data_IF_048468286190
#
_entry.id   IF_048468286190
#
_cell.length_a   1.000
_cell.length_b   1.000
_cell.length_c   1.000
_cell.angle_alpha   90.00
_cell.angle_beta   90.00
_cell.angle_gamma   90.00
#
_symmetry.space_group_name_H-M   'P 1'
#
loop_
_entity.id
_entity.type
_entity.pdbx_description
1 polymer ?
#
# COMPACT_ATOMS: atom_id res chain seq x y z
N UNK A 1 53.74 12.50 -8.81
CA UNK A 1 52.57 11.68 -8.39
C UNK A 1 51.65 12.10 -7.48
N UNK A 2 50.44 12.44 -7.98
CA UNK A 2 49.35 13.34 -7.66
C UNK A 2 48.20 12.14 -6.30
N UNK A 3 48.33 12.95 -5.42
CA UNK A 3 47.62 12.04 -4.10
C UNK A 3 46.40 12.37 -4.51
N UNK A 4 45.46 11.04 -4.57
CA UNK A 4 44.15 10.84 -4.69
C UNK A 4 43.37 11.57 -3.49
N UNK A 5 42.90 12.57 -2.96
CA UNK A 5 42.37 13.26 -1.78
C UNK A 5 40.71 12.44 -1.56
N UNK A 6 40.89 11.65 -0.46
CA UNK A 6 39.70 11.16 -0.12
C UNK A 6 38.50 11.67 -0.39
N UNK A 7 37.33 11.36 -1.31
CA UNK A 7 36.70 12.13 -1.49
C UNK A 7 35.69 12.10 -0.27
N UNK A 8 34.91 13.28 0.38
CA UNK A 8 34.11 12.87 1.63
C UNK A 8 32.80 12.25 2.06
N UNK A 9 32.80 10.73 2.21
CA UNK A 9 31.79 9.96 2.39
C UNK A 9 30.38 10.22 3.01
N UNK A 10 29.86 11.18 1.87
CA UNK A 10 28.82 11.04 2.32
C UNK A 10 27.41 10.20 2.51
N UNK A 11 27.16 10.56 3.66
CA UNK A 11 26.38 9.47 4.44
C UNK A 11 25.11 9.31 3.83
N UNK A 12 24.74 8.52 2.98
CA UNK A 12 23.33 8.43 2.14
C UNK A 12 22.17 8.06 2.84
N UNK A 13 21.33 9.27 3.21
CA UNK A 13 20.34 8.67 4.27
C UNK A 13 19.00 8.66 2.93
N UNK A 14 18.36 7.94 2.58
CA UNK A 14 17.52 8.01 1.69
C UNK A 14 16.36 8.60 2.37
N UNK A 15 16.01 9.66 2.57
CA UNK A 15 15.02 10.58 2.60
C UNK A 15 13.91 10.05 1.85
N UNK A 16 13.41 9.37 1.60
CA UNK A 16 12.23 8.67 0.65
C UNK A 16 10.68 9.46 1.29
N UNK A 17 10.09 10.38 0.85
CA UNK A 17 8.94 10.93 1.12
C UNK A 17 7.78 10.42 1.09
N UNK A 18 8.06 8.96 0.59
CA UNK A 18 6.67 8.59 0.52
C UNK A 18 7.37 6.95 0.89
N UNK A 19 6.53 6.34 1.81
CA UNK A 19 6.42 4.07 2.12
C UNK A 19 5.41 3.81 1.24
N UNK A 20 5.85 2.52 0.53
CA UNK A 20 5.37 1.58 -0.64
C UNK A 20 4.64 0.66 0.81
N UNK A 21 3.09 0.06 0.00
CA UNK A 21 2.22 -0.91 0.73
C UNK A 21 2.14 -1.45 -0.10
N UNK A 22 2.10 -3.22 -0.15
CA UNK A 22 1.61 -4.48 -1.52
C UNK A 22 0.49 -4.99 0.00
N UNK A 23 -0.80 -4.68 -0.69
CA UNK A 23 -1.89 -5.40 -0.03
C UNK A 23 -2.55 -6.59 -0.61
N UNK A 24 -3.50 -7.30 0.06
CA UNK A 24 -4.00 -8.55 -0.54
C UNK A 24 -5.33 -8.12 -0.34
N UNK A 25 -6.53 -8.41 -0.99
CA UNK A 25 -7.79 -8.34 -0.79
C UNK A 25 -8.39 -9.43 -1.09
N UNK A 26 -9.18 -9.82 0.19
CA UNK A 26 -10.51 -11.16 0.11
C UNK A 26 -11.53 -10.65 -0.04
N UNK A 27 -12.71 -11.47 -0.83
CA UNK A 27 -14.01 -11.36 -0.48
C UNK A 27 -14.33 -12.59 0.49
N UNK A 28 -15.35 -12.39 1.21
CA UNK A 28 -15.78 -13.63 2.02
C UNK A 28 -16.42 -14.18 0.72
N UNK A 29 -16.92 -14.48 0.19
CA UNK A 29 -18.35 -14.63 -0.88
C UNK A 29 -17.55 -15.32 -1.86
N UNK A 30 -15.78 -15.58 -1.85
CA UNK A 30 -15.25 -16.11 -3.23
C UNK A 30 -15.49 -15.08 -4.31
N UNK A 31 -16.27 -14.15 -4.48
CA UNK A 31 -16.42 -13.51 -5.71
C UNK A 31 -15.01 -12.04 -6.39
N UNK A 32 -14.87 -11.48 -7.10
CA UNK A 32 -13.99 -10.27 -7.63
C UNK A 32 -14.09 -9.89 -6.15
N UNK A 33 -12.88 -9.74 -4.96
CA UNK A 33 -13.16 -8.74 -4.36
C UNK A 33 -13.54 -7.32 -4.55
N UNK A 34 -12.52 -7.11 -5.70
CA UNK A 34 -12.81 -5.03 -6.14
C UNK A 34 -12.48 -5.01 -7.84
N UNK A 35 -13.63 -4.81 -8.40
CA UNK A 35 -14.00 -4.77 -9.54
C UNK A 35 -12.97 -3.69 -10.36
N UNK A 36 -12.79 -2.48 -9.67
CA UNK A 36 -12.18 -1.78 -10.05
C UNK A 36 -11.33 -0.60 -8.99
N UNK A 37 -10.07 0.21 -9.47
CA UNK A 37 -9.14 0.83 -8.47
C UNK A 37 -9.68 1.79 -7.89
N UNK A 38 -10.44 2.47 -9.00
CA UNK A 38 -11.39 3.45 -8.29
C UNK A 38 -12.34 2.98 -7.08
N UNK A 39 -12.95 1.86 -7.29
CA UNK A 39 -13.72 1.41 -6.05
C UNK A 39 -12.75 1.48 -5.21
N UNK A 40 -11.57 0.97 -5.22
CA UNK A 40 -10.70 0.66 -3.98
C UNK A 40 -10.11 1.35 -3.28
N UNK A 41 -9.80 2.53 -3.84
CA UNK A 41 -9.10 4.25 -3.58
C UNK A 41 -10.75 4.77 -2.77
N UNK A 42 -11.83 4.87 -3.38
CA UNK A 42 -12.42 5.08 -2.71
C UNK A 42 -13.32 4.67 -1.26
N UNK A 43 -13.20 3.04 -1.37
CA UNK A 43 -13.43 2.57 -0.19
C UNK A 43 -12.34 2.54 1.15
N UNK A 44 -10.90 2.52 0.59
CA UNK A 44 -9.84 2.74 1.69
C UNK A 44 -9.69 4.17 2.24
N UNK A 45 -10.23 5.18 1.47
CA UNK A 45 -10.31 6.58 1.85
C UNK A 45 -11.62 6.80 2.76
N UNK A 46 -12.97 6.39 2.60
CA UNK A 46 -13.85 6.39 3.53
C UNK A 46 -13.66 5.14 4.68
N UNK A 47 -12.79 4.57 4.91
CA UNK A 47 -12.22 3.91 5.85
C UNK A 47 -11.47 4.70 6.77
N UNK A 48 -10.53 5.64 6.40
CA UNK A 48 -9.76 6.24 6.68
C UNK A 48 -10.38 7.35 7.30
N UNK A 49 -11.24 7.83 6.95
CA UNK A 49 -12.33 9.21 7.13
C UNK A 49 -13.51 8.55 7.98
N UNK A 50 -13.83 7.48 8.25
CA UNK A 50 -14.82 6.81 9.48
C UNK A 50 -13.29 6.80 10.29
N UNK A 51 -12.49 6.10 10.23
CA UNK A 51 -11.55 5.65 11.70
C UNK A 51 -10.26 6.74 12.55
N UNK A 52 -10.13 7.66 11.24
CA UNK A 52 -9.22 8.40 11.18
C UNK A 52 -10.07 10.14 11.58
N UNK A 53 -11.09 10.47 10.65
CA UNK A 53 -12.07 11.82 10.88
C UNK A 53 -11.13 12.33 9.35
N UNK A 54 -11.74 13.38 8.80
CA UNK A 54 -11.49 13.90 7.55
C UNK A 54 -10.00 14.34 7.68
N UNK A 55 -9.42 14.51 8.73
CA UNK A 55 -7.79 15.19 9.29
C UNK A 55 -7.07 14.01 8.71
N UNK A 56 -7.19 12.62 9.44
CA UNK A 56 -6.60 11.55 9.30
C UNK A 56 -6.64 11.28 7.90
N UNK A 57 -7.92 11.33 7.24
CA UNK A 57 -7.82 10.66 5.80
C UNK A 57 -6.57 11.64 5.10
N UNK A 58 -6.73 13.46 5.20
CA UNK A 58 -5.98 14.10 4.63
C UNK A 58 -4.56 13.52 4.68
N UNK A 59 -4.30 13.61 5.89
CA UNK A 59 -2.54 13.04 6.22
C UNK A 59 -1.94 12.31 5.69
N UNK A 60 -2.87 11.05 4.96
CA UNK A 60 -2.42 9.87 4.64
C UNK A 60 -3.13 9.57 3.61
N UNK A 61 -2.54 10.70 2.05
CA UNK A 61 -2.68 10.74 0.87
C UNK A 61 -2.27 9.70 0.29
N UNK A 62 -2.79 9.05 -0.57
CA UNK A 62 -2.84 7.49 -1.04
C UNK A 62 -2.50 7.41 -2.69
N UNK A 63 -1.61 6.64 -3.23
CA UNK A 63 -2.05 6.48 -4.95
C UNK A 63 -1.97 4.83 -4.70
N UNK A 64 -2.64 4.33 -5.75
CA UNK A 64 -2.46 2.92 -5.98
C UNK A 64 -1.94 3.08 -7.52
N UNK A 65 -0.39 2.34 -7.25
CA UNK A 65 0.39 2.12 -8.19
C UNK A 65 -0.11 0.85 -9.39
N UNK A 66 0.13 -0.14 -8.61
CA UNK A 66 -0.38 -1.35 -9.42
C UNK A 66 -1.71 -2.26 -8.99
N UNK A 67 -2.56 -2.82 -9.72
CA UNK A 67 -3.58 -3.67 -9.17
C UNK A 67 -3.54 -4.99 -10.22
N UNK A 68 -3.22 -5.95 -9.31
CA UNK A 68 -3.63 -7.26 -9.96
C UNK A 68 -4.74 -8.12 -9.75
N UNK A 69 -5.30 -7.76 -10.59
CA UNK A 69 -7.07 -8.43 -10.33
C UNK A 69 -6.78 -10.15 -10.66
N UNK A 70 -7.43 -10.69 -9.53
CA UNK A 70 -7.63 -12.23 -9.10
C UNK A 70 -7.89 -12.83 -10.83
N UNK A 71 -7.33 -13.92 -11.28
CA UNK A 71 -7.51 -14.40 -13.12
C UNK A 71 -8.66 -15.31 -12.44
N UNK A 72 -9.48 -15.39 -13.24
CA UNK A 72 -11.03 -16.08 -12.98
C UNK A 72 -10.90 -17.59 -12.42
N UNK A 73 -9.70 -18.22 -12.37
CA UNK A 73 -9.66 -19.52 -12.37
C UNK A 73 -8.43 -19.94 -11.16
N UNK A 74 -7.61 -19.05 -10.52
CA UNK A 74 -7.09 -19.59 -8.93
C UNK A 74 -7.91 -18.45 -7.73
N UNK A 75 -7.31 -19.34 -7.00
CA UNK A 75 -8.08 -18.52 -5.55
C UNK A 75 -7.05 -17.40 -4.51
N UNK A 76 -6.16 -16.80 -5.52
CA UNK A 76 -5.64 -15.90 -5.08
C UNK A 76 -6.31 -14.81 -5.30
N UNK A 77 -5.75 -14.08 -3.98
CA UNK A 77 -6.15 -12.74 -3.69
C UNK A 77 -5.78 -11.66 -4.57
N UNK A 78 -6.65 -10.60 -4.92
CA UNK A 78 -6.75 -9.39 -5.61
C UNK A 78 -5.47 -8.88 -4.70
N UNK A 79 -4.19 -8.20 -5.66
CA UNK A 79 -3.07 -7.60 -4.95
C UNK A 79 -3.10 -5.91 -4.94
N UNK A 80 -2.91 -5.26 -4.82
CA UNK A 80 -2.63 -3.68 -4.95
C UNK A 80 -1.22 -3.22 -4.88
N UNK A 81 -0.68 -2.64 -4.84
CA UNK A 81 0.58 -1.50 -4.58
C UNK A 81 -0.19 -0.22 -4.66
N UNK A 82 0.32 0.28 -2.92
CA UNK A 82 0.17 1.58 -2.85
C UNK A 82 0.89 2.45 -1.98
N UNK A 83 1.39 3.35 -2.52
CA UNK A 83 1.86 4.80 -2.57
C UNK A 83 2.07 5.75 -1.36
N UNK A 84 1.99 5.97 -0.16
CA UNK A 84 1.99 7.08 0.98
C UNK A 84 2.47 7.93 1.34
N UNK A 85 2.71 9.02 1.93
CA UNK A 85 3.31 10.06 2.24
C UNK A 85 3.80 9.19 3.70
N UNK A 86 4.97 8.88 3.76
CA UNK A 86 5.67 8.68 4.71
C UNK A 86 5.06 9.00 6.19
N UNK A 87 4.31 9.79 6.44
CA UNK A 87 3.99 10.07 7.73
C UNK A 87 2.20 9.75 8.24
N UNK A 88 2.06 9.18 6.89
CA UNK A 88 0.68 8.62 6.94
C UNK A 88 0.70 7.28 6.47
N UNK A 89 2.14 6.52 6.72
CA UNK A 89 1.77 5.29 6.57
C UNK A 89 1.19 4.16 7.70
N UNK A 90 1.42 4.71 9.32
CA UNK A 90 0.54 3.92 10.15
C UNK A 90 -0.61 4.34 10.11
N UNK A 91 -1.59 5.50 9.45
CA UNK A 91 -3.05 6.11 9.79
C UNK A 91 -3.14 4.96 8.27
N UNK A 92 -2.64 5.05 7.27
CA UNK A 92 -3.13 3.62 6.24
C UNK A 92 -3.63 2.37 6.88
N UNK A 93 -2.04 2.56 7.14
CA UNK A 93 -2.19 0.42 7.75
C UNK A 93 -3.32 0.32 8.52
N UNK A 94 -3.29 1.58 9.22
CA UNK A 94 -4.42 1.06 10.40
C UNK A 94 -5.80 1.05 9.99
N UNK A 95 -6.04 1.86 8.75
CA UNK A 95 -7.26 1.95 7.83
C UNK A 95 -7.59 0.64 7.54
N UNK A 96 -6.46 0.25 6.37
CA UNK A 96 -6.53 -1.03 5.86
C UNK A 96 -6.75 -2.52 6.53
N UNK A 97 -6.25 -2.83 8.03
CA UNK A 97 -5.99 -3.29 8.82
C UNK A 97 -8.34 -3.21 9.45
N UNK A 98 -8.87 -1.97 9.62
CA UNK A 98 -9.99 -1.90 9.93
C UNK A 98 -10.65 -2.28 8.72
N UNK A 99 -10.61 -2.21 7.19
CA UNK A 99 -11.31 -2.33 6.50
C UNK A 99 -12.25 -3.70 6.34
N UNK A 100 -13.58 -3.94 6.98
CA UNK A 100 -13.99 -4.87 6.63
C UNK A 100 -15.38 -4.95 5.77
N UNK A 101 -14.94 -4.12 5.25
CA UNK A 101 -16.74 -4.08 3.78
C UNK A 101 -16.18 -3.06 2.46
N UNK A 102 -16.21 -3.69 1.26
CA UNK A 102 -15.94 -3.12 0.11
C UNK A 102 -17.77 -3.43 -0.76
N UNK A 103 -17.79 -2.34 -0.72
CA UNK A 103 -19.32 -1.77 -1.49
C UNK A 103 -20.34 -2.84 -1.03
N UNK A 104 -20.50 -3.04 0.13
CA UNK A 104 -21.06 -4.10 1.25
C UNK A 104 -21.13 -5.24 1.30
N UNK A 105 -20.15 -5.81 0.65
CA UNK A 105 -20.04 -6.94 0.75
C UNK A 105 -19.10 -6.90 1.55
N UNK A 106 -17.96 -7.89 2.46
CA UNK A 106 -17.44 -8.05 3.25
C UNK A 106 -16.39 -8.62 2.94
N UNK A 107 -15.24 -8.54 3.13
CA UNK A 107 -13.80 -8.33 2.49
C UNK A 107 -12.78 -8.11 4.11
N UNK A 108 -12.16 -9.06 4.02
CA UNK A 108 -10.45 -8.66 4.36
C UNK A 108 -9.16 -8.27 3.73
N UNK A 109 -8.82 -7.03 4.14
CA UNK A 109 -7.79 -6.84 3.99
C UNK A 109 -6.41 -6.99 4.40
N UNK A 110 -5.61 -7.64 3.90
CA UNK A 110 -3.93 -8.00 4.22
C UNK A 110 -2.81 -7.22 3.61
N UNK A 111 -1.93 -6.16 4.83
CA UNK A 111 -0.94 -6.14 4.35
C UNK A 111 0.31 -7.22 4.16
N UNK A 112 0.78 -7.21 3.08
CA UNK A 112 1.92 -8.28 3.07
C UNK A 112 3.35 -8.08 2.64
N UNK A 113 3.59 -6.23 2.15
CA UNK A 113 4.90 -6.18 2.12
C UNK A 113 5.10 -4.79 2.61
N UNK A 114 5.51 -4.10 2.87
CA UNK A 114 6.21 -2.64 3.31
C UNK A 114 7.72 -1.88 3.05
N UNK A 115 7.21 -0.87 2.04
CA UNK A 115 8.89 -1.23 1.80
C UNK A 115 9.08 0.73 1.27
N UNK A 116 10.01 0.67 1.59
CA UNK A 116 10.75 2.34 1.71
C UNK A 116 10.75 2.56 0.00
N UNK A 117 11.26 2.12 -0.95
CA UNK A 117 11.59 2.04 -2.11
C UNK A 117 11.00 1.10 -3.38
N UNK A 118 10.32 1.35 -4.00
CA UNK A 118 9.66 0.13 -5.25
C UNK A 118 10.58 -0.71 -5.34
N UNK A 119 12.28 -0.22 -5.29
CA UNK A 119 13.16 -1.26 -5.69
C UNK A 119 13.14 -2.63 -4.62
N UNK A 120 12.44 -1.91 -3.38
CA UNK A 120 12.35 -3.00 -2.29
C UNK A 120 11.44 -3.88 -2.31
N UNK A 121 9.82 -3.54 -2.96
CA UNK A 121 8.84 -3.94 -3.24
C UNK A 121 8.89 -4.64 -4.40
N UNK A 122 10.21 -4.94 -5.27
CA UNK A 122 10.13 -5.69 -6.43
C UNK A 122 10.87 -6.70 -6.34
N UNK A 123 11.32 -7.02 -5.30
CA UNK A 123 12.42 -7.76 -4.92
C UNK A 123 11.42 -8.86 -4.35
N UNK A 124 11.86 -10.12 -4.63
CA UNK A 124 11.12 -11.63 -4.98
C UNK A 124 11.38 -12.11 -3.42
N UNK A 125 12.33 -11.91 -2.39
CA UNK A 125 12.56 -12.32 -1.24
C UNK A 125 11.20 -12.22 -0.27
N UNK A 126 10.81 -11.60 -0.60
CA UNK A 126 9.35 -11.42 0.35
C UNK A 126 7.97 -12.30 -0.22
N UNK A 127 8.52 -12.82 -1.48
CA UNK A 127 6.97 -13.87 -1.63
C UNK A 127 6.95 -15.21 -1.66
#
# INVERSE_FOLDING_TARGET
>A
MATATSAPHHKFSLHGKHSYLRIAIFSEDGSVPVGDVKRLKFAVDNTLKTAFGVVGASASDFDVLSFDKMPGNSNEPTTALLRVQRSGLETLWGAITMCTSFDGKLCKMEVLHVGASLMDMASERFL
#
